data_IF_633592135351
#
_entry.id   IF_633592135351
#
_cell.length_a   1.000
_cell.length_b   1.000
_cell.length_c   1.000
_cell.angle_alpha   90.00
_cell.angle_beta   90.00
_cell.angle_gamma   90.00
#
_symmetry.space_group_name_H-M   'P 1'
#
loop_
_entity.id
_entity.type
_entity.pdbx_description
1 polymer ?
#
# COMPACT_ATOMS: atom_id res chain seq x y z
N UNK A 1 -46.73 -20.81 -67.79
CA UNK A 1 -47.77 -20.08 -66.95
C UNK A 1 -46.72 -19.74 -65.67
N UNK A 2 -45.34 -18.78 -66.27
CA UNK A 2 -45.28 -16.92 -65.52
C UNK A 2 -45.62 -17.24 -64.07
N UNK A 3 -44.40 -16.46 -63.56
CA UNK A 3 -43.30 -15.69 -63.41
C UNK A 3 -42.25 -15.11 -62.81
N UNK A 4 -41.33 -14.93 -62.85
CA UNK A 4 -39.88 -14.45 -62.25
C UNK A 4 -40.48 -13.04 -61.92
N UNK A 5 -40.46 -12.25 -60.62
CA UNK A 5 -40.02 -11.16 -60.40
C UNK A 5 -39.38 -11.33 -59.05
N UNK A 6 -38.18 -10.30 -58.84
CA UNK A 6 -37.36 -9.97 -58.46
C UNK A 6 -37.91 -8.16 -57.77
N UNK A 7 -38.33 -7.54 -56.51
CA UNK A 7 -38.52 -6.44 -56.50
C UNK A 7 -37.42 -6.26 -55.16
N UNK A 8 -36.30 -5.39 -55.27
CA UNK A 8 -35.75 -4.73 -54.70
C UNK A 8 -36.65 -3.53 -53.76
N UNK A 9 -35.88 -3.18 -52.19
CA UNK A 9 -36.62 -1.72 -51.35
C UNK A 9 -36.77 -2.38 -50.03
N UNK A 10 -35.25 -1.74 -49.27
CA UNK A 10 -35.34 -0.39 -48.67
C UNK A 10 -36.15 -0.54 -47.62
N UNK A 11 -35.34 -0.48 -46.65
CA UNK A 11 -35.90 0.54 -45.26
C UNK A 11 -36.33 -0.48 -44.27
N UNK A 12 -36.05 -0.97 -43.39
CA UNK A 12 -36.81 -1.83 -41.94
C UNK A 12 -35.41 -2.06 -41.34
N UNK A 13 -35.18 -0.66 -40.15
CA UNK A 13 -34.29 -1.06 -39.34
C UNK A 13 -35.02 -1.83 -38.40
N UNK A 14 -34.19 -3.03 -38.19
CA UNK A 14 -34.32 -4.21 -37.24
C UNK A 14 -33.55 -3.39 -35.70
N UNK A 15 -33.98 -2.67 -35.10
CA UNK A 15 -33.86 -2.23 -34.25
C UNK A 15 -33.03 -3.41 -32.98
N UNK A 16 -32.08 -4.35 -33.78
CA UNK A 16 -31.28 -4.86 -32.88
C UNK A 16 -30.95 -4.24 -31.22
N UNK A 17 -32.18 -4.45 -30.41
CA UNK A 17 -31.44 -4.33 -29.27
C UNK A 17 -29.95 -5.02 -28.54
N UNK A 18 -29.49 -4.08 -29.14
CA UNK A 18 -28.04 -4.63 -28.62
C UNK A 18 -27.93 -4.71 -27.21
N UNK A 19 -28.02 -5.33 -27.00
CA UNK A 19 -27.90 -5.28 -24.99
C UNK A 19 -26.18 -5.25 -24.82
N UNK A 20 -25.48 -3.91 -25.87
CA UNK A 20 -24.10 -3.65 -25.21
C UNK A 20 -24.21 -2.93 -24.40
N UNK A 21 -24.18 -3.35 -23.24
CA UNK A 21 -23.32 -2.79 -22.24
C UNK A 21 -23.40 -1.26 -21.71
N UNK A 22 -24.47 -1.06 -20.74
CA UNK A 22 -24.43 -0.04 -20.54
C UNK A 22 -23.09 0.27 -19.25
N UNK A 23 -22.42 0.46 -19.92
CA UNK A 23 -20.72 0.79 -19.64
C UNK A 23 -20.54 2.23 -19.93
N UNK A 24 -21.46 2.74 -19.11
CA UNK A 24 -21.72 4.44 -19.74
C UNK A 24 -21.46 4.99 -18.60
N UNK A 25 -20.39 5.72 -18.22
CA UNK A 25 -19.71 7.56 -17.52
C UNK A 25 -19.13 6.78 -16.25
N UNK A 26 -20.07 6.00 -15.54
CA UNK A 26 -20.06 6.01 -14.05
C UNK A 26 -18.85 5.19 -13.68
N UNK A 27 -18.19 4.31 -14.29
CA UNK A 27 -17.22 3.35 -14.10
C UNK A 27 -16.06 3.84 -14.38
N UNK A 28 -15.67 4.72 -15.52
CA UNK A 28 -14.64 5.89 -16.06
C UNK A 28 -14.52 6.75 -14.68
N UNK A 29 -15.54 7.42 -14.48
CA UNK A 29 -15.67 8.28 -12.55
C UNK A 29 -14.87 7.70 -11.78
N UNK A 30 -15.37 6.47 -11.63
CA UNK A 30 -14.85 5.82 -10.04
C UNK A 30 -13.47 5.20 -10.61
N UNK A 31 -12.92 4.98 -11.40
CA UNK A 31 -11.73 4.87 -11.66
C UNK A 31 -10.60 5.81 -11.85
N UNK A 32 -11.46 7.11 -12.44
CA UNK A 32 -10.77 8.34 -12.03
C UNK A 32 -10.87 8.71 -10.80
N UNK A 33 -11.12 8.63 -10.43
CA UNK A 33 -11.66 8.85 -8.92
C UNK A 33 -10.28 8.08 -7.85
N UNK A 34 -10.33 6.94 -8.24
CA UNK A 34 -9.33 6.01 -7.33
C UNK A 34 -8.07 6.15 -8.60
N UNK A 35 -7.79 6.50 -9.84
CA UNK A 35 -6.35 7.19 -10.18
C UNK A 35 -5.88 8.16 -9.02
N UNK A 36 -6.78 9.44 -8.93
CA UNK A 36 -5.97 10.22 -8.04
C UNK A 36 -5.37 10.10 -6.87
N UNK A 37 -6.62 9.50 -6.14
CA UNK A 37 -6.21 8.89 -4.88
C UNK A 37 -5.01 7.62 -5.31
N UNK A 38 -4.96 7.24 -5.63
CA UNK A 38 -3.72 6.02 -5.84
C UNK A 38 -2.25 6.47 -6.51
N UNK A 39 -2.19 7.48 -6.98
CA UNK A 39 -1.21 8.70 -7.72
C UNK A 39 -0.48 9.05 -6.38
N UNK A 40 -1.39 9.53 -5.34
CA UNK A 40 -1.03 9.76 -3.49
C UNK A 40 -0.75 8.96 -3.23
N UNK A 41 -1.31 7.68 -3.50
CA UNK A 41 -1.60 6.54 -2.31
C UNK A 41 0.34 6.00 -2.38
N UNK A 42 0.59 5.61 -3.63
CA UNK A 42 1.95 4.35 -3.96
C UNK A 42 2.77 5.39 -2.82
N UNK A 43 3.66 6.75 -3.10
CA UNK A 43 4.41 7.04 -2.15
C UNK A 43 4.88 6.48 -1.06
N UNK A 44 3.44 6.89 -0.07
CA UNK A 44 2.97 6.77 1.49
C UNK A 44 3.42 5.11 1.30
N UNK A 45 2.49 4.35 0.74
CA UNK A 45 2.69 2.56 0.59
C UNK A 45 4.14 2.30 0.72
N UNK A 46 4.79 2.78 -0.20
CA UNK A 46 6.24 2.52 -0.27
C UNK A 46 7.27 3.13 0.86
N UNK A 47 6.50 4.14 1.44
CA UNK A 47 7.38 4.94 3.07
C UNK A 47 6.88 3.25 3.81
N UNK A 48 5.60 3.21 4.13
CA UNK A 48 5.53 1.79 5.06
C UNK A 48 5.67 0.87 4.99
N UNK A 49 6.30 -0.02 3.21
CA UNK A 49 7.23 -1.17 3.08
C UNK A 49 8.44 -0.69 3.40
N UNK A 50 8.80 0.18 3.58
CA UNK A 50 10.40 0.16 4.08
C UNK A 50 10.74 0.65 4.93
N UNK A 51 9.84 0.97 5.74
CA UNK A 51 9.66 1.22 7.13
C UNK A 51 9.70 -0.34 7.99
N UNK A 52 8.74 -1.10 7.10
CA UNK A 52 8.30 -2.19 7.52
C UNK A 52 9.95 -3.12 7.27
N UNK A 53 10.27 -3.51 6.36
CA UNK A 53 11.65 -3.58 6.17
C UNK A 53 12.64 -3.37 7.12
N UNK A 54 12.57 -2.31 7.48
CA UNK A 54 13.89 -2.02 8.70
C UNK A 54 13.89 -2.61 9.52
N UNK A 55 12.36 -2.22 10.38
CA UNK A 55 12.35 -3.39 11.91
C UNK A 55 12.75 -4.51 11.05
N UNK A 56 12.27 -5.34 10.51
CA UNK A 56 12.32 -6.93 10.08
C UNK A 56 13.82 -7.49 9.84
N UNK A 57 14.80 -6.77 9.40
CA UNK A 57 15.97 -6.18 9.29
C UNK A 57 17.01 -6.21 10.90
N UNK A 58 16.49 -5.54 11.55
CA UNK A 58 17.10 -5.21 13.10
C UNK A 58 16.92 -6.46 13.81
N UNK A 59 15.72 -7.07 13.71
CA UNK A 59 15.49 -9.04 13.50
C UNK A 59 16.57 -10.17 13.14
N UNK A 60 16.55 -9.75 11.97
CA UNK A 60 17.59 -10.68 11.35
C UNK A 60 19.07 -10.21 11.48
N UNK A 61 19.41 -9.05 12.05
CA UNK A 61 20.25 -8.80 12.68
C UNK A 61 21.04 -9.12 13.83
N UNK A 62 19.95 -9.42 14.60
CA UNK A 62 20.53 -9.39 16.28
C UNK A 62 20.96 -8.95 16.95
N UNK A 63 20.15 -7.52 16.27
CA UNK A 63 20.57 -6.03 16.52
C UNK A 63 20.83 -5.73 18.20
N UNK A 64 21.33 -4.76 18.72
CA UNK A 64 21.18 -4.02 19.84
C UNK A 64 20.17 -3.76 20.36
N UNK A 65 19.52 -3.32 21.83
CA UNK A 65 18.42 -2.76 22.05
C UNK A 65 18.16 -1.43 21.68
N UNK A 66 19.68 -0.82 22.24
CA UNK A 66 19.57 0.52 21.21
C UNK A 66 19.15 0.92 19.99
N UNK A 67 19.50 -0.08 19.13
CA UNK A 67 19.10 -0.13 17.47
C UNK A 67 18.02 -0.42 17.23
N UNK A 68 17.42 -1.28 17.87
CA UNK A 68 16.15 -1.98 17.52
C UNK A 68 15.21 -0.76 17.89
N UNK A 69 15.26 0.00 19.43
CA UNK A 69 14.62 0.78 19.34
C UNK A 69 14.91 2.27 18.36
N UNK A 70 15.62 2.81 18.25
CA UNK A 70 15.81 3.74 17.35
C UNK A 70 15.42 3.18 16.26
N UNK A 71 15.46 2.41 15.37
CA UNK A 71 14.99 1.54 14.41
C UNK A 71 13.09 1.63 14.10
N UNK A 72 12.75 1.38 15.04
CA UNK A 72 11.40 0.82 15.43
C UNK A 72 10.70 2.44 15.51
N UNK A 73 11.21 3.22 16.52
CA UNK A 73 10.88 4.31 16.49
C UNK A 73 10.53 5.34 15.11
N UNK A 74 11.74 5.18 14.24
CA UNK A 74 11.63 5.80 13.23
C UNK A 74 10.80 5.14 11.75
N UNK A 75 10.68 4.43 12.22
CA UNK A 75 9.53 3.39 11.49
C UNK A 75 8.34 4.04 11.75
N UNK A 76 7.67 3.50 12.93
CA UNK A 76 6.45 4.19 13.60
C UNK A 76 6.19 5.01 13.13
N UNK A 77 7.15 6.43 13.45
CA UNK A 77 7.37 7.51 12.82
C UNK A 77 6.70 7.80 11.60
N UNK A 78 7.49 7.00 10.71
CA UNK A 78 7.39 6.80 9.04
C UNK A 78 5.67 6.46 8.74
N UNK A 79 5.39 5.29 9.47
CA UNK A 79 4.27 4.83 9.34
C UNK A 79 3.17 5.52 9.65
N UNK A 80 3.38 6.37 10.59
CA UNK A 80 2.35 7.37 11.58
C UNK A 80 2.19 8.37 10.56
N UNK A 81 2.88 9.06 10.10
CA UNK A 81 2.91 9.66 8.78
C UNK A 81 2.32 9.82 7.23
N UNK A 82 3.06 8.18 6.98
CA UNK A 82 2.21 7.78 5.61
C UNK A 82 0.90 7.58 5.61
N UNK A 83 0.18 7.18 7.00
CA UNK A 83 -1.12 6.76 7.30
C UNK A 83 -1.77 8.13 7.46
N UNK A 84 -1.27 9.26 7.92
CA UNK A 84 -2.19 10.43 8.07
C UNK A 84 -1.92 11.76 6.44
N UNK A 85 -0.75 11.35 5.40
CA UNK A 85 -1.11 11.25 4.18
C UNK A 85 -1.94 10.48 3.46
N UNK A 86 -2.16 9.32 3.58
CA UNK A 86 -3.34 8.80 3.29
C UNK A 86 -4.68 8.83 3.34
N UNK A 87 -4.73 9.95 4.61
CA UNK A 87 -6.34 10.15 4.74
C UNK A 87 -6.16 11.44 4.09
N UNK A 88 -5.43 12.03 4.21
CA UNK A 88 -5.30 13.37 3.49
C UNK A 88 -5.47 13.48 1.88
N UNK A 89 -5.06 12.33 1.28
CA UNK A 89 -5.47 11.74 0.11
C UNK A 89 -6.68 11.71 -0.26
N UNK A 90 -7.34 10.51 0.02
CA UNK A 90 -8.63 10.55 0.34
C UNK A 90 -9.55 11.98 0.79
N UNK A 91 -9.68 12.53 1.43
CA UNK A 91 -10.18 13.89 2.17
C UNK A 91 -10.20 14.87 0.85
N UNK A 92 -8.87 15.08 -0.05
CA UNK A 92 -8.97 16.08 -0.83
C UNK A 92 -9.31 15.42 -1.99
N UNK A 93 -9.50 14.57 -2.04
CA UNK A 93 -10.21 13.64 -3.89
C UNK A 93 -11.43 13.85 -3.48
N UNK A 94 -12.34 13.74 -2.39
CA UNK A 94 -13.67 13.81 -2.01
C UNK A 94 -14.33 12.65 -2.02
N UNK A 95 -15.34 12.68 -1.98
CA UNK A 95 -16.35 10.83 -2.08
C UNK A 95 -16.08 10.65 -3.43
N UNK A 96 -16.10 9.16 -3.12
CA UNK A 96 -16.14 8.36 -4.52
C UNK A 96 -17.28 8.36 -5.59
N UNK A 97 -17.57 8.47 -6.71
CA UNK A 97 -18.84 8.64 -7.26
C UNK A 97 -19.46 6.87 -7.45
N UNK A 98 -19.70 6.86 -5.86
CA UNK A 98 -20.80 5.16 -5.93
C UNK A 98 -21.48 6.05 -4.83
N UNK A 99 -22.86 4.86 -4.50
CA UNK A 99 -23.92 4.91 -3.71
C UNK A 99 -22.87 5.11 -2.52
N UNK A 100 -23.48 5.86 -1.27
CA UNK A 100 -22.83 5.94 -0.12
C UNK A 100 -21.42 6.88 -0.29
N UNK A 101 -20.91 6.85 -1.27
CA UNK A 101 -19.79 7.77 -1.40
C UNK A 101 -18.97 8.51 -0.18
N UNK A 102 -19.86 9.63 0.06
CA UNK A 102 -19.67 10.68 1.60
C UNK A 102 -18.87 9.64 2.76
N UNK A 103 -20.02 8.49 2.68
CA UNK A 103 -20.15 7.93 4.29
C UNK A 103 -18.61 7.08 3.86
N UNK A 104 -18.36 6.49 2.91
CA UNK A 104 -17.19 5.86 2.59
C UNK A 104 -16.07 6.89 2.35
N UNK A 105 -16.50 8.17 2.12
CA UNK A 105 -14.49 9.00 1.84
C UNK A 105 -14.61 8.94 4.11
N UNK A 106 -15.71 9.68 4.27
CA UNK A 106 -15.66 10.08 5.82
C UNK A 106 -14.74 8.68 6.88
N UNK A 107 -15.64 7.65 6.52
CA UNK A 107 -14.99 6.49 7.04
C UNK A 107 -13.71 5.99 6.71
N UNK A 108 -13.70 6.61 5.34
CA UNK A 108 -11.78 6.06 5.54
C UNK A 108 -10.96 6.46 6.01
N UNK A 109 -11.46 8.28 5.99
CA UNK A 109 -10.62 9.67 7.04
C UNK A 109 -10.34 9.19 7.91
N UNK A 110 -10.97 8.72 8.86
CA UNK A 110 -11.22 8.57 10.15
C UNK A 110 -10.47 7.64 10.04
N UNK A 111 -10.58 6.01 9.88
CA UNK A 111 -9.67 4.70 10.34
C UNK A 111 -8.29 5.37 9.83
N UNK A 112 -7.88 5.73 8.80
CA UNK A 112 -6.58 6.27 7.96
C UNK A 112 -5.77 7.18 9.20
N UNK A 113 -6.48 8.16 9.69
CA UNK A 113 -6.19 8.66 10.84
C UNK A 113 -6.22 8.31 12.15
N UNK A 114 -6.89 7.66 12.45
CA UNK A 114 -6.83 6.42 13.72
C UNK A 114 -5.39 5.70 13.67
N UNK A 115 -5.07 5.41 12.41
CA UNK A 115 -4.01 4.20 12.25
C UNK A 115 -2.92 5.22 12.60
N UNK A 116 -2.89 6.62 11.74
CA UNK A 116 -1.50 6.80 12.41
C UNK A 116 -1.71 7.98 13.38
N UNK A 117 -2.55 7.80 14.58
CA UNK A 117 -2.36 8.06 15.57
C UNK A 117 -1.57 6.58 16.77
N UNK A 118 -2.82 5.80 16.32
CA UNK A 118 -1.83 4.37 16.83
C UNK A 118 -0.68 3.94 16.74
N UNK A 119 -0.21 4.56 15.45
CA UNK A 119 1.41 3.62 15.37
C UNK A 119 2.25 5.43 16.05
N UNK A 120 1.83 6.74 16.16
CA UNK A 120 2.27 7.67 16.54
C UNK A 120 2.18 7.19 18.58
N UNK A 121 1.53 6.53 18.86
CA UNK A 121 1.51 5.60 20.26
C UNK A 121 2.34 4.67 20.27
N UNK A 122 2.42 3.77 19.45
CA UNK A 122 3.10 2.43 19.33
C UNK A 122 4.91 3.37 19.14
N UNK A 123 5.62 4.29 18.24
CA UNK A 123 6.39 5.00 18.61
C UNK A 123 6.63 5.45 19.93
N UNK A 124 5.93 6.22 20.86
CA UNK A 124 6.09 6.53 22.30
C UNK A 124 6.53 5.24 22.92
N UNK A 125 5.78 4.68 23.05
CA UNK A 125 6.16 3.43 23.87
C UNK A 125 7.33 2.83 23.42
N UNK A 126 8.18 2.61 22.53
CA UNK A 126 9.11 2.08 21.76
C UNK A 126 10.37 2.84 22.22
N UNK A 127 10.13 4.52 22.13
CA UNK A 127 11.09 5.01 23.01
C UNK A 127 11.29 5.21 24.13
N UNK A 128 9.90 4.50 24.76
CA UNK A 128 10.40 4.44 26.33
C UNK A 128 10.72 2.99 27.12
N UNK A 129 11.35 2.08 25.88
CA UNK A 129 11.29 0.65 26.12
C UNK A 129 13.23 1.38 26.85
N UNK A 130 13.30 -0.02 27.53
CA UNK A 130 14.37 0.20 28.86
C UNK A 130 16.24 -0.79 28.07
N UNK A 131 16.65 -0.28 27.27
CA UNK A 131 17.62 -0.45 26.63
C UNK A 131 18.82 -0.70 26.92
N UNK A 132 19.09 -0.59 28.34
CA UNK A 132 20.06 -1.01 29.52
C UNK A 132 19.69 -2.49 29.91
N UNK A 133 18.62 -2.74 30.00
CA UNK A 133 18.00 -4.33 30.31
C UNK A 133 17.20 -5.15 29.26
N UNK A 134 18.01 -6.09 28.54
CA UNK A 134 17.83 -6.93 27.89
C UNK A 134 16.53 -7.82 28.25
N UNK A 135 16.47 -8.25 29.14
CA UNK A 135 14.75 -8.89 29.98
C UNK A 135 13.62 -8.05 29.68
N UNK A 136 13.96 -6.90 30.51
CA UNK A 136 12.92 -5.51 30.33
C UNK A 136 12.42 -4.79 29.18
N UNK A 137 13.50 -5.29 28.30
CA UNK A 137 13.32 -5.07 26.76
C UNK A 137 12.59 -5.75 25.62
N UNK A 138 12.94 -7.01 26.09
CA UNK A 138 12.30 -8.12 26.09
C UNK A 138 11.22 -8.08 26.14
N UNK A 139 10.35 -7.45 27.58
CA UNK A 139 9.71 -7.94 27.52
C UNK A 139 8.40 -6.49 27.08
N UNK A 140 8.81 -5.53 27.11
CA UNK A 140 8.05 -4.47 26.95
C UNK A 140 8.05 -4.75 25.39
N UNK A 141 8.93 -5.11 24.05
CA UNK A 141 8.85 -5.82 22.53
C UNK A 141 7.20 -6.35 22.79
N UNK A 142 6.98 -7.03 23.73
CA UNK A 142 5.95 -7.74 23.59
C UNK A 142 4.83 -7.22 23.58
N UNK A 143 4.62 -6.02 24.82
CA UNK A 143 3.59 -5.08 24.85
C UNK A 143 3.37 -4.45 23.38
N UNK A 144 4.72 -4.06 22.68
CA UNK A 144 4.28 -3.63 21.73
C UNK A 144 3.62 -4.76 20.52
N UNK A 145 4.12 -5.35 20.31
CA UNK A 145 3.70 -6.24 19.37
C UNK A 145 2.14 -6.80 19.95
N UNK A 146 1.98 -6.90 20.68
CA UNK A 146 0.23 -6.97 21.16
C UNK A 146 -0.43 -5.24 20.49
N UNK A 147 0.35 -4.58 20.91
CA UNK A 147 -1.04 -3.32 20.20
C UNK A 147 -0.29 -3.24 18.86
N UNK A 148 0.62 -3.73 17.87
CA UNK A 148 0.61 -3.78 16.28
C UNK A 148 -0.55 -4.92 15.87
N UNK A 149 -1.05 -5.95 17.23
CA UNK A 149 -1.55 -6.98 16.41
C UNK A 149 -3.20 -6.14 16.93
N UNK A 150 -3.25 -5.77 17.65
CA UNK A 150 -4.88 -4.72 17.67
C UNK A 150 -4.90 -3.80 16.59
N UNK A 151 -4.00 -3.31 16.21
CA UNK A 151 -3.79 -2.12 15.16
C UNK A 151 -4.44 -3.14 14.14
N UNK A 152 -3.69 -4.30 13.82
CA UNK A 152 -3.62 -5.24 12.51
C UNK A 152 -5.21 -5.58 12.41
N UNK A 153 -6.02 -5.97 13.28
CA UNK A 153 -6.88 -6.42 13.63
C UNK A 153 -8.17 -5.36 13.32
N UNK A 154 -8.13 -4.27 14.01
CA UNK A 154 -8.95 -3.21 13.86
C UNK A 154 -8.93 -2.64 12.24
N UNK A 155 -7.44 -2.35 12.09
CA UNK A 155 -7.12 -1.92 10.65
C UNK A 155 -7.71 -2.53 9.19
N UNK A 156 -7.93 -4.34 9.57
CA UNK A 156 -8.52 -5.16 8.62
C UNK A 156 -9.39 -4.72 8.56
N UNK A 157 -10.36 -4.71 9.33
CA UNK A 157 -12.01 -4.32 9.18
C UNK A 157 -12.10 -3.55 8.46
N UNK A 158 -11.61 -2.10 8.72
CA UNK A 158 -11.87 -0.78 8.14
C UNK A 158 -11.15 -0.85 6.67
N UNK A 159 -9.97 -1.01 6.67
CA UNK A 159 -9.48 -1.53 4.70
C UNK A 159 -10.43 -1.99 3.87
N UNK A 160 -10.96 -3.44 5.35
CA UNK A 160 -11.98 -4.51 4.42
C UNK A 160 -13.41 -3.46 3.55
N UNK A 161 -13.55 -2.36 4.20
CA UNK A 161 -14.66 -2.00 3.73
C UNK A 161 -14.13 -0.87 2.53
N UNK A 162 -13.10 0.02 2.67
CA UNK A 162 -12.62 0.39 1.66
C UNK A 162 -12.09 -0.04 0.47
N UNK A 163 -11.93 -1.87 0.92
CA UNK A 163 -11.64 -2.52 -0.58
C UNK A 163 -13.38 -3.18 -0.90
N UNK A 164 -13.99 -3.39 -0.79
CA UNK A 164 -15.16 -3.80 -1.26
C UNK A 164 -15.72 -3.09 -2.22
N UNK A 165 -16.86 -3.70 -2.84
CA UNK A 165 -17.52 -2.68 -3.37
C UNK A 165 -16.76 -2.27 -5.12
N UNK A 166 -17.55 -1.06 -5.53
CA UNK A 166 -16.89 -0.84 -7.03
C UNK A 166 -15.72 0.14 -6.75
N UNK A 167 -16.02 0.91 -5.28
CA UNK A 167 -14.30 1.23 -4.55
C UNK A 167 -13.11 0.56 -4.77
N UNK A 168 -13.38 -0.39 -4.11
CA UNK A 168 -12.04 -1.41 -3.96
C UNK A 168 -12.28 -2.23 -5.15
N UNK A 169 -12.27 -2.46 -6.38
CA UNK A 169 -12.60 -2.78 -7.19
C UNK A 169 -11.56 -1.69 -8.34
N UNK A 170 -12.15 -0.50 -8.58
CA UNK A 170 -11.49 0.55 -9.10
C UNK A 170 -9.81 0.81 -8.41
N UNK A 171 -9.45 0.91 -7.32
CA UNK A 171 -8.44 0.90 -6.44
C UNK A 171 -7.39 -0.39 -6.63
N UNK A 172 -7.76 -1.29 -6.90
CA UNK A 172 -7.20 -2.41 -7.33
C UNK A 172 -6.54 -2.61 -8.64
N UNK A 173 -7.53 -2.00 -9.38
CA UNK A 173 -7.25 -1.28 -10.99
C UNK A 173 -5.77 -0.63 -11.28
N UNK A 174 -5.64 0.02 -10.11
CA UNK A 174 -4.72 1.18 -10.11
C UNK A 174 -3.46 0.90 -9.58
N UNK A 175 -2.56 0.80 -10.56
CA UNK A 175 -0.56 0.27 -10.58
C UNK A 175 -0.05 1.41 -8.82
N UNK A 176 -1.18 2.68 -8.75
CA UNK A 176 -0.52 3.07 -7.14
C UNK A 176 -1.22 2.92 -5.94
N UNK A 177 -1.99 2.33 -6.37
CA UNK A 177 -2.71 1.35 -5.23
C UNK A 177 -2.16 -0.14 -4.63
N UNK A 178 -1.75 -0.54 -5.82
CA UNK A 178 -0.75 -1.50 -5.95
C UNK A 178 0.47 -1.93 -4.68
N UNK A 179 0.42 -3.18 -3.77
CA UNK A 179 1.39 -3.13 -3.14
C UNK A 179 2.79 -3.46 -3.39
N UNK A 180 3.32 -2.29 -3.00
CA UNK A 180 4.41 -2.40 -3.34
C UNK A 180 5.99 -3.39 -2.50
N UNK A 181 6.69 -3.67 -3.23
CA UNK A 181 7.50 -4.69 -2.99
C UNK A 181 8.52 -3.48 -2.31
N UNK A 182 9.07 -3.62 -1.26
CA UNK A 182 10.13 -2.89 -0.18
C UNK A 182 11.50 -2.76 -1.10
N UNK A 183 12.10 -1.31 -1.23
CA UNK A 183 13.04 -1.27 -2.22
C UNK A 183 14.44 -1.89 -1.44
N UNK A 184 15.05 -2.72 -2.22
CA UNK A 184 16.24 -3.15 -1.69
C UNK A 184 17.18 -2.17 -1.24
N UNK A 185 17.36 -1.79 -0.37
CA UNK A 185 18.73 -1.03 0.72
C UNK A 185 19.54 -1.36 -0.36
N UNK A 186 20.68 -0.54 -0.86
CA UNK A 186 22.08 -1.07 -1.44
C UNK A 186 22.53 -1.78 -0.91
N UNK A 187 22.70 -3.26 -0.55
CA UNK A 187 23.83 -4.06 0.20
C UNK A 187 25.33 -3.30 -0.26
N UNK A 188 25.74 -2.74 0.98
CA UNK A 188 26.93 -2.33 1.06
C UNK A 188 28.13 -3.53 1.24
N UNK A 189 28.62 -3.41 0.02
CA UNK A 189 29.78 -4.90 -0.05
C UNK A 189 30.20 -5.30 -1.53
N UNK A 190 30.99 -3.98 -2.26
CA UNK A 190 31.83 -4.49 -2.95
C UNK A 190 33.14 -4.86 -2.22
N UNK A 191 33.22 -6.33 -2.19
CA UNK A 191 34.44 -7.22 -1.87
C UNK A 191 34.87 -8.33 -3.12
N UNK A 192 35.06 -7.76 -4.52
CA UNK A 192 36.03 -8.59 -5.26
C UNK A 192 37.24 -8.44 -4.57
N UNK A 193 37.89 -9.10 -4.06
CA UNK A 193 38.75 -9.60 -3.26
C UNK A 193 39.87 -8.96 -4.33
N UNK A 194 41.47 -8.80 -3.95
CA UNK A 194 42.11 -8.37 -4.67
C UNK A 194 42.84 -9.36 -4.15
N UNK A 195 43.32 -10.23 -5.26
CA UNK A 195 44.39 -11.45 -5.30
C UNK A 195 45.78 -10.92 -5.92
N UNK A 196 46.99 -11.06 -4.31
CA UNK A 196 48.17 -10.91 -5.16
C UNK A 196 48.74 -12.29 -5.72
N UNK A 197 49.26 -12.26 -6.67
CA UNK A 197 50.41 -13.54 -7.19
C UNK A 197 51.24 -12.99 -8.57
N UNK A 198 51.72 -12.69 -8.04
CA UNK A 198 53.71 -12.13 -9.01
C UNK A 198 54.15 -13.30 -8.48
N UNK A 199 54.40 -13.81 -10.02
CA UNK A 199 55.96 -14.72 -10.48
C UNK A 199 55.52 -15.03 -11.87
N UNK A 200 56.54 -13.83 -12.70
CA UNK A 200 56.99 -14.55 -14.17
C UNK A 200 58.41 -14.89 -13.60
N UNK A 201 58.85 -16.32 -14.56
CA UNK A 201 59.82 -16.56 -14.54
C UNK A 201 59.57 -17.58 -16.13
N UNK A 202 61.00 -16.56 -16.85
CA UNK A 202 60.73 -16.82 -18.31
C UNK A 202 61.54 -17.98 -18.23
N UNK A 203 61.37 -18.96 -19.68
CA UNK A 203 62.17 -19.70 -19.86
C UNK A 203 62.26 -20.95 -21.12
N UNK A 204 62.26 -19.91 -22.40
CA UNK A 204 62.94 -20.34 -23.08
C UNK A 204 63.35 -18.96 -24.25
#
# INVERSE_FOLDING_TARGET
MNKKLAAALSGGAVLVLTLSGCSDDSDDKVNDWAKEVCDQVQPQLQKIADANASIQQQTADNSKPADVQATDSAAFQQISQAYKALGTAVESAGPPPVDDGETTQKEAVKELNASSVAYAELKTKVDALNTKDQAKFADGLKDIADELNKISTNGDQALKKLQSGEVGEAMAKQKGCQKPTASASPSAGASKTASPSASATKKA
#
